data_IF_314099442325
#
_entry.id   IF_314099442325
#
_cell.length_a   1.000
_cell.length_b   1.000
_cell.length_c   1.000
_cell.angle_alpha   90.00
_cell.angle_beta   90.00
_cell.angle_gamma   90.00
#
_symmetry.space_group_name_H-M   'P 1'
#
loop_
_entity.id
_entity.type
_entity.pdbx_description
1 polymer ?
#
# COMPACT_ATOMS: atom_id res chain seq x y z
N UNK A 1 -3.02 0.11 -23.94
CA UNK A 1 -3.45 0.03 -22.78
C UNK A 1 -4.94 -1.39 -22.65
N UNK A 2 -4.10 -2.24 -21.63
CA UNK A 2 -4.98 -3.14 -21.80
C UNK A 2 -5.91 -3.09 -20.34
N UNK A 3 -6.85 -3.26 -20.75
CA UNK A 3 -8.01 -2.91 -19.76
C UNK A 3 -8.28 -4.45 -19.10
N UNK A 4 -7.98 -5.90 -18.94
CA UNK A 4 -8.06 -6.12 -18.18
C UNK A 4 -6.99 -6.17 -16.97
N UNK A 5 -6.01 -6.01 -17.10
CA UNK A 5 -4.61 -5.26 -15.80
C UNK A 5 -5.74 -4.35 -15.07
N UNK A 6 -6.35 -3.81 -15.37
CA UNK A 6 -6.99 -2.30 -14.37
C UNK A 6 -8.38 -2.84 -13.60
N UNK A 7 -9.08 -4.10 -13.80
CA UNK A 7 -9.92 -5.01 -12.91
C UNK A 7 -9.05 -5.38 -12.01
N UNK A 8 -8.34 -6.53 -11.42
CA UNK A 8 -8.50 -7.04 -11.09
C UNK A 8 -7.74 -6.29 -9.49
N UNK A 9 -6.69 -5.41 -9.78
CA UNK A 9 -5.62 -4.50 -8.99
C UNK A 9 -7.49 -3.30 -8.43
N UNK A 10 -7.98 -3.16 -9.40
CA UNK A 10 -9.66 -2.34 -8.10
C UNK A 10 -10.19 -3.43 -7.68
N UNK A 11 -10.49 -4.40 -8.28
CA UNK A 11 -11.29 -5.43 -7.33
C UNK A 11 -10.54 -5.78 -5.70
N UNK A 12 -9.24 -5.76 -5.76
CA UNK A 12 -8.11 -6.50 -4.86
C UNK A 12 -8.54 -4.83 -3.83
N UNK A 13 -8.27 -3.62 -4.27
CA UNK A 13 -8.46 -2.58 -3.69
C UNK A 13 -9.79 -2.33 -3.12
N UNK A 14 -11.05 -2.15 -3.60
CA UNK A 14 -12.32 -2.29 -3.04
C UNK A 14 -13.03 -3.38 -1.94
N UNK A 15 -11.99 -4.36 -2.47
CA UNK A 15 -11.87 -5.30 -1.06
C UNK A 15 -11.58 -4.73 0.11
N UNK A 16 -9.95 -4.03 -0.23
CA UNK A 16 -9.07 -3.85 1.10
C UNK A 16 -9.02 -2.71 2.03
N UNK A 17 -9.29 -1.81 0.47
CA UNK A 17 -9.67 -0.30 1.06
C UNK A 17 -10.16 0.57 0.07
N UNK A 18 -11.15 0.66 0.41
CA UNK A 18 -12.12 1.60 -0.48
C UNK A 18 -12.20 3.11 -0.66
N UNK A 19 -11.34 3.44 0.27
CA UNK A 19 -11.00 4.71 0.30
C UNK A 19 -9.96 4.95 -0.36
N UNK A 20 -9.22 4.24 -1.37
CA UNK A 20 -7.94 4.50 -1.99
C UNK A 20 -8.64 5.86 -3.34
N UNK A 21 -7.49 6.69 -3.47
CA UNK A 21 -7.80 7.70 -4.35
C UNK A 21 -6.80 8.08 -4.59
N UNK A 22 -6.90 8.86 -6.08
CA UNK A 22 -5.78 9.81 -6.46
C UNK A 22 -5.40 10.58 -5.38
N UNK A 23 -4.26 11.03 -6.16
CA UNK A 23 -3.70 12.64 -5.52
C UNK A 23 -4.36 13.83 -5.09
N UNK A 24 -5.22 13.97 -6.28
CA UNK A 24 -6.08 15.13 -6.70
C UNK A 24 -7.24 15.05 -5.73
N UNK A 25 -7.59 13.86 -5.49
CA UNK A 25 -8.94 13.65 -4.98
C UNK A 25 -8.32 13.69 -3.26
N UNK A 26 -7.31 13.22 -2.66
CA UNK A 26 -6.96 13.63 -1.17
C UNK A 26 -6.39 14.79 -0.99
N UNK A 27 -5.93 15.75 -2.11
CA UNK A 27 -5.75 16.98 -1.97
C UNK A 27 -6.86 17.81 -1.95
N UNK A 28 -7.88 17.41 -2.43
CA UNK A 28 -9.08 17.94 -2.58
C UNK A 28 -9.76 17.79 -1.46
N UNK A 29 -9.58 16.95 -0.51
CA UNK A 29 -9.82 16.47 1.18
C UNK A 29 -9.70 17.04 1.65
N UNK A 30 -8.49 17.51 1.83
CA UNK A 30 -7.56 18.28 2.99
C UNK A 30 -8.11 19.95 2.42
N UNK A 31 -8.37 20.69 1.22
CA UNK A 31 -8.68 21.75 1.41
C UNK A 31 -10.15 22.32 1.97
N UNK A 32 -11.03 21.11 1.61
CA UNK A 32 -12.45 21.16 2.31
C UNK A 32 -12.52 21.36 3.73
N UNK A 33 -11.41 20.53 4.27
CA UNK A 33 -11.19 20.46 5.03
C UNK A 33 -10.59 21.42 6.44
N UNK A 34 -10.64 22.56 5.20
CA UNK A 34 -9.16 23.92 6.08
C UNK A 34 -7.85 23.74 6.08
N UNK A 35 -7.38 22.87 5.32
CA UNK A 35 -5.46 22.88 4.99
C UNK A 35 -5.50 23.31 3.83
N UNK A 36 -4.26 23.71 3.82
CA UNK A 36 -3.53 24.20 2.53
C UNK A 36 -2.46 23.11 2.42
N UNK A 37 -2.57 22.38 1.11
CA UNK A 37 -1.37 21.50 0.64
C UNK A 37 0.25 22.30 0.53
N UNK A 38 1.57 21.76 1.50
CA UNK A 38 2.61 22.72 1.62
C UNK A 38 3.16 21.81 -0.14
N UNK A 39 2.92 20.37 0.71
CA UNK A 39 3.72 19.37 -0.68
C UNK A 39 3.11 18.16 -0.72
N UNK A 40 3.69 17.28 -1.65
CA UNK A 40 2.85 15.98 -2.09
C UNK A 40 4.12 15.06 -2.61
N UNK A 41 4.07 13.59 -2.16
CA UNK A 41 5.02 13.13 -3.18
C UNK A 41 4.92 11.60 -3.11
N UNK A 42 4.90 10.94 -3.90
CA UNK A 42 4.67 9.31 -4.01
C UNK A 42 6.17 9.09 -3.30
N UNK A 43 5.99 7.98 -2.38
CA UNK A 43 7.02 7.34 -1.75
C UNK A 43 7.40 6.44 -2.57
N UNK A 44 9.27 6.35 -3.28
CA UNK A 44 10.13 5.83 -3.95
C UNK A 44 9.62 4.39 -3.92
N UNK A 45 10.38 3.25 -4.96
CA UNK A 45 9.70 2.14 -4.57
C UNK A 45 11.02 1.57 -3.67
N UNK A 46 11.82 2.01 -3.32
CA UNK A 46 12.87 1.47 -2.48
C UNK A 46 12.37 1.23 -1.36
N UNK A 47 11.20 2.01 -1.05
CA UNK A 47 10.87 2.05 0.30
C UNK A 47 10.07 0.93 0.49
N UNK A 48 8.92 0.28 -0.11
CA UNK A 48 8.36 -0.76 -0.41
C UNK A 48 8.92 -2.05 -0.46
N UNK A 49 10.40 -2.33 -1.91
CA UNK A 49 10.81 -3.77 -1.94
C UNK A 49 11.74 -3.65 -0.80
N UNK A 50 12.68 -2.71 -0.63
CA UNK A 50 14.10 -2.61 0.58
C UNK A 50 13.92 -2.96 1.52
N UNK A 51 13.05 -1.56 2.04
CA UNK A 51 12.79 -1.33 3.25
C UNK A 51 11.92 -1.92 3.83
N UNK A 52 10.64 -2.56 3.28
CA UNK A 52 9.28 -3.20 3.85
C UNK A 52 9.38 -4.37 3.92
N UNK A 53 9.52 -4.69 2.27
CA UNK A 53 9.04 -6.32 2.09
C UNK A 53 10.43 -7.22 2.13
N UNK A 54 11.67 -6.50 1.88
CA UNK A 54 12.55 -6.99 2.24
C UNK A 54 12.42 -7.59 3.56
N UNK A 55 12.65 -6.72 4.70
CA UNK A 55 12.94 -7.54 5.54
C UNK A 55 11.74 -8.35 6.24
N UNK A 56 10.33 -8.07 5.73
CA UNK A 56 9.25 -9.10 5.91
C UNK A 56 9.62 -10.42 5.37
N UNK A 57 9.88 -10.68 4.33
CA UNK A 57 10.58 -11.82 3.64
C UNK A 57 10.94 -12.72 4.78
N UNK A 58 12.22 -11.94 4.94
CA UNK A 58 13.29 -12.80 5.58
C UNK A 58 12.75 -12.84 7.00
N UNK A 59 11.61 -12.73 7.52
CA UNK A 59 10.95 -13.04 8.70
C UNK A 59 10.65 -14.22 8.96
N UNK A 60 9.91 -14.24 7.63
CA UNK A 60 8.60 -15.53 7.45
C UNK A 60 9.18 -16.77 7.80
N UNK A 61 10.61 -17.55 7.58
CA UNK A 61 11.05 -18.69 8.41
C UNK A 61 10.42 -18.31 9.91
N UNK A 62 11.33 -17.21 10.30
CA UNK A 62 11.25 -17.32 11.80
C UNK A 62 9.83 -17.09 12.60
N UNK A 63 9.05 -16.39 11.37
CA UNK A 63 7.70 -16.74 11.91
C UNK A 63 7.21 -17.93 11.73
N UNK A 64 7.16 -19.01 10.93
CA UNK A 64 6.68 -20.36 10.78
C UNK A 64 7.26 -20.65 11.88
N UNK A 65 8.35 -20.61 12.24
CA UNK A 65 8.94 -21.62 13.61
C UNK A 65 8.62 -21.73 14.34
N UNK A 66 8.48 -20.24 15.38
CA UNK A 66 7.85 -19.83 16.21
C UNK A 66 6.43 -19.79 17.08
N UNK A 67 5.75 -20.21 15.69
CA UNK A 67 3.98 -20.84 15.26
C UNK A 67 4.20 -22.37 15.47
N UNK A 68 4.93 -23.10 15.32
CA UNK A 68 4.97 -24.80 15.03
C UNK A 68 4.49 -24.76 13.87
N UNK A 69 4.99 -23.65 12.76
CA UNK A 69 4.21 -23.87 11.18
C UNK A 69 2.69 -24.55 10.98
N UNK A 70 1.87 -23.75 12.17
CA UNK A 70 0.72 -24.06 12.02
C UNK A 70 -0.06 -23.39 10.87
N UNK A 71 -1.02 -23.79 10.61
CA UNK A 71 -1.94 -23.63 9.35
C UNK A 71 -2.28 -21.95 9.20
N UNK A 72 -2.65 -21.35 10.33
CA UNK A 72 -2.95 -20.27 10.45
C UNK A 72 -1.21 -19.22 9.94
N UNK A 73 -0.36 -19.30 10.48
CA UNK A 73 0.76 -19.25 10.14
C UNK A 73 1.73 -19.10 8.79
N UNK A 74 1.18 -20.43 8.13
CA UNK A 74 0.96 -20.39 6.54
C UNK A 74 0.45 -19.71 5.86
N UNK A 75 -0.61 -19.34 6.40
CA UNK A 75 -2.03 -19.17 5.42
C UNK A 75 -1.91 -17.48 5.49
N UNK A 76 -1.20 -16.39 6.65
CA UNK A 76 -0.50 -15.29 7.01
C UNK A 76 0.74 -14.81 6.09
N UNK A 77 1.74 -16.06 5.85
CA UNK A 77 3.02 -15.99 5.47
C UNK A 77 2.56 -16.47 3.90
N UNK A 78 1.39 -17.01 3.45
CA UNK A 78 1.20 -17.09 1.94
C UNK A 78 0.02 -15.85 1.60
N UNK A 79 -0.38 -15.32 2.23
CA UNK A 79 -1.21 -13.60 1.95
C UNK A 79 -0.09 -12.73 1.51
N UNK A 80 0.88 -12.57 2.72
CA UNK A 80 1.81 -11.28 2.57
C UNK A 80 2.79 -12.05 0.96
N UNK A 81 2.98 -13.18 0.73
CA UNK A 81 3.59 -13.19 -0.36
C UNK A 81 3.07 -12.88 -1.67
N UNK A 82 1.79 -13.51 -1.69
CA UNK A 82 0.41 -12.99 -2.31
C UNK A 82 0.77 -11.18 -2.70
N UNK A 83 0.53 -10.60 -1.34
CA UNK A 83 0.31 -8.89 -1.65
C UNK A 83 1.89 -8.49 -2.52
N UNK A 84 3.40 -8.99 -2.04
CA UNK A 84 4.20 -8.81 -2.31
C UNK A 84 4.23 -9.38 -4.18
N UNK A 85 3.74 -10.05 -4.44
CA UNK A 85 3.30 -10.52 -6.21
C UNK A 85 2.46 -9.45 -6.65
N UNK A 86 1.50 -9.19 -6.00
CA UNK A 86 0.53 -7.84 -6.83
C UNK A 86 1.58 -6.24 -6.85
N UNK A 87 1.95 -6.11 -5.82
CA UNK A 87 2.97 -4.94 -5.75
C UNK A 87 4.04 -4.93 -6.78
N UNK A 88 4.78 -5.85 -6.70
CA UNK A 88 5.79 -5.92 -8.31
C UNK A 88 5.13 -6.34 -9.26
N UNK A 89 3.96 -6.32 -9.73
CA UNK A 89 2.93 -6.04 -11.14
C UNK A 89 2.31 -5.32 -11.12
N UNK A 90 1.89 -4.68 -10.07
CA UNK A 90 1.25 -3.09 -10.50
C UNK A 90 1.71 -2.03 -9.62
N UNK A 91 2.76 -2.46 -9.02
CA UNK A 91 3.89 -0.89 -8.50
C UNK A 91 3.73 0.46 -9.33
N UNK A 92 3.52 0.45 -10.58
CA UNK A 92 3.27 1.58 -11.38
C UNK A 92 2.21 2.23 -11.33
N UNK A 93 1.17 1.43 -10.56
CA UNK A 93 -0.58 2.10 -10.30
C UNK A 93 -0.48 2.11 -9.01
N UNK A 94 0.56 2.24 -7.96
CA UNK A 94 0.19 1.56 -6.89
C UNK A 94 1.46 2.07 -5.53
N UNK A 95 1.34 3.15 -5.53
CA UNK A 95 2.45 3.75 -3.99
C UNK A 95 1.61 4.07 -3.15
N UNK A 96 2.01 4.75 -2.18
CA UNK A 96 1.79 5.69 -0.94
C UNK A 96 2.29 7.17 -0.87
N UNK A 97 1.32 8.13 -0.93
CA UNK A 97 1.19 9.50 -1.23
C UNK A 97 1.72 9.80 0.71
N UNK A 98 2.88 10.66 0.45
CA UNK A 98 2.54 11.43 1.82
C UNK A 98 2.22 12.66 1.47
N UNK A 99 1.52 13.55 2.07
CA UNK A 99 0.79 15.01 1.81
C UNK A 99 1.31 15.53 2.95
N UNK A 100 1.77 17.00 3.29
CA UNK A 100 2.09 17.78 3.68
C UNK A 100 1.18 19.15 4.01
N UNK A 101 0.79 19.22 4.83
CA UNK A 101 -0.85 20.12 5.04
C UNK A 101 -0.51 20.86 6.06
N UNK A 102 -1.10 22.04 5.85
CA UNK A 102 -1.24 23.26 7.23
C UNK A 102 -2.82 23.70 7.27
N UNK A 103 -2.80 23.52 8.99
CA UNK A 103 -4.13 23.58 9.25
C UNK A 103 -4.70 25.36 8.95
N UNK A 104 -5.90 25.93 8.69
CA UNK A 104 -5.91 27.13 9.00
C UNK A 104 -6.75 27.28 10.15
N UNK A 105 -6.31 27.86 11.14
CA UNK A 105 -6.61 28.13 12.85
C UNK A 105 -7.28 29.00 12.15
N UNK A 106 -8.95 29.00 12.45
CA UNK A 106 -9.56 30.25 12.79
C UNK A 106 -9.83 30.83 14.10
#
# INVERSE_FOLDING_TARGET
MNHGQTAEIQQYRDGEYPEIGTPSAKIGQLEVNGYSTIGYFALPEHCWIDDFYGPLQADFWALLERHGRSEEARAIVEAERREIELYSEYKAYLSHGVYIARKHWA
#
